data_IF_074286585620
#
_entry.id   IF_074286585620
#
_cell.length_a   1.000
_cell.length_b   1.000
_cell.length_c   1.000
_cell.angle_alpha   90.00
_cell.angle_beta   90.00
_cell.angle_gamma   90.00
#
_symmetry.space_group_name_H-M   'P 1'
#
loop_
_entity.id
_entity.type
_entity.pdbx_description
1 polymer ?
#
# COMPACT_ATOMS: atom_id res chain seq x y z
N UNK A 1 -19.33 15.27 -9.67
CA UNK A 1 -17.95 13.92 -9.93
C UNK A 1 -17.70 13.86 -8.24
N UNK A 2 -18.05 12.66 -7.77
CA UNK A 2 -18.20 12.95 -6.22
C UNK A 2 -16.75 12.48 -5.65
N UNK A 3 -16.32 13.39 -5.47
CA UNK A 3 -15.22 12.88 -4.62
C UNK A 3 -14.89 12.32 -3.68
N UNK A 4 -15.54 12.26 -2.64
CA UNK A 4 -16.48 11.45 -1.81
C UNK A 4 -16.03 9.85 -1.89
N UNK A 5 -16.72 9.24 -2.58
CA UNK A 5 -15.82 7.86 -2.71
C UNK A 5 -14.81 7.53 -2.86
N UNK A 6 -13.58 8.17 -3.66
CA UNK A 6 -12.20 8.04 -3.81
C UNK A 6 -11.69 8.25 -2.62
N UNK A 7 -12.11 9.27 -1.91
CA UNK A 7 -11.52 9.95 -0.72
C UNK A 7 -12.17 8.44 0.61
N UNK A 8 -12.91 8.06 0.41
CA UNK A 8 -13.79 6.84 1.70
C UNK A 8 -13.02 6.05 1.36
N UNK A 9 -12.64 5.50 0.32
CA UNK A 9 -11.63 4.46 -0.47
C UNK A 9 -10.31 4.20 0.41
N UNK A 10 -9.81 5.62 0.23
CA UNK A 10 -8.38 5.60 0.31
C UNK A 10 -8.18 5.63 2.23
N UNK A 11 -9.35 6.50 2.38
CA UNK A 11 -9.10 6.16 3.96
C UNK A 11 -9.71 4.71 4.48
N UNK A 12 -10.34 3.86 3.88
CA UNK A 12 -10.29 2.42 4.50
C UNK A 12 -8.81 1.94 4.07
N UNK A 13 -8.28 1.66 3.03
CA UNK A 13 -6.80 1.37 2.57
C UNK A 13 -5.69 2.13 3.57
N UNK A 14 -6.15 3.91 3.70
CA UNK A 14 -5.10 3.95 4.80
C UNK A 14 -5.29 3.90 6.31
N UNK A 15 -6.64 3.21 7.15
CA UNK A 15 -6.82 2.91 8.46
C UNK A 15 -6.12 1.10 8.62
N UNK A 16 -5.82 0.47 7.56
CA UNK A 16 -5.64 -1.09 7.35
C UNK A 16 -4.34 -1.08 7.07
N UNK A 17 -3.75 0.12 6.73
CA UNK A 17 -2.09 -0.04 6.97
C UNK A 17 -1.91 0.34 7.61
N UNK A 18 -2.28 1.63 8.49
CA UNK A 18 -2.04 1.92 10.17
C UNK A 18 -2.03 0.50 10.88
N UNK A 19 -2.83 -0.02 10.90
CA UNK A 19 -3.70 -1.13 11.82
C UNK A 19 -2.51 -1.92 11.28
N UNK A 20 -1.68 -2.43 10.28
CA UNK A 20 -1.45 -3.28 9.49
C UNK A 20 0.24 -2.78 10.09
N UNK A 21 0.79 -1.22 10.25
CA UNK A 21 1.88 -1.22 10.99
C UNK A 21 2.07 -1.21 12.71
N UNK A 22 1.12 -1.14 13.13
CA UNK A 22 1.03 -1.03 14.58
C UNK A 22 1.45 -3.16 15.00
N UNK A 23 0.53 -3.66 14.43
CA UNK A 23 0.99 -5.44 14.16
C UNK A 23 2.12 -5.54 13.91
N UNK A 24 2.72 -4.87 13.09
CA UNK A 24 4.51 -4.93 12.21
C UNK A 24 5.54 -4.76 13.40
N UNK A 25 4.93 -3.42 14.15
CA UNK A 25 5.76 -3.14 15.28
C UNK A 25 5.87 -3.90 16.45
N UNK A 26 5.03 -4.55 17.21
CA UNK A 26 4.48 -4.88 18.02
C UNK A 26 4.96 -6.51 17.97
N UNK A 27 5.33 -7.47 16.43
CA UNK A 27 5.52 -8.24 16.50
C UNK A 27 7.38 -8.55 16.14
N UNK A 28 7.63 -6.54 16.57
CA UNK A 28 9.18 -6.77 15.71
C UNK A 28 10.29 -7.84 16.52
N UNK A 29 9.66 -8.67 17.52
CA UNK A 29 10.64 -9.76 18.76
C UNK A 29 10.07 -11.05 17.76
N UNK A 30 9.39 -10.92 16.85
CA UNK A 30 9.02 -12.49 16.09
C UNK A 30 10.71 -13.50 15.64
N UNK A 31 10.81 -14.07 15.70
CA UNK A 31 11.70 -15.04 15.63
C UNK A 31 12.12 -14.86 13.72
N UNK A 32 11.01 -14.83 12.99
CA UNK A 32 11.19 -14.81 11.09
C UNK A 32 9.85 -13.36 11.19
N UNK A 33 10.14 -12.29 10.78
CA UNK A 33 9.42 -11.19 10.25
C UNK A 33 8.85 -11.75 9.04
N UNK A 34 9.62 -12.70 7.78
CA UNK A 34 8.90 -13.02 6.41
C UNK A 34 7.47 -14.26 7.18
N UNK A 35 8.07 -14.95 8.17
CA UNK A 35 7.02 -15.38 8.61
C UNK A 35 5.66 -14.82 9.14
N UNK A 36 5.62 -13.85 9.87
CA UNK A 36 4.60 -13.22 10.32
C UNK A 36 4.08 -12.09 8.93
N UNK A 37 4.88 -12.02 8.57
CA UNK A 37 4.10 -10.93 6.94
C UNK A 37 3.17 -12.46 6.17
N UNK A 38 3.54 -13.36 6.22
CA UNK A 38 3.37 -14.56 5.30
C UNK A 38 1.94 -15.16 5.94
N UNK A 39 2.30 -15.10 7.49
CA UNK A 39 0.77 -15.15 8.52
C UNK A 39 -0.23 -14.48 8.32
N UNK A 40 0.31 -12.76 8.25
CA UNK A 40 -0.56 -11.69 8.27
C UNK A 40 -1.62 -11.60 6.78
N UNK A 41 -0.47 -12.22 5.91
CA UNK A 41 -1.44 -12.34 4.23
C UNK A 41 -1.93 -13.40 4.25
N UNK A 42 -2.02 -14.55 4.72
CA UNK A 42 -3.02 -15.24 4.40
C UNK A 42 -4.71 -14.91 5.54
N UNK A 43 -4.25 -14.45 6.49
CA UNK A 43 -5.32 -14.41 7.10
C UNK A 43 -6.18 -12.70 6.42
N UNK A 44 -5.47 -12.00 5.96
CA UNK A 44 -5.93 -10.94 4.70
C UNK A 44 -6.88 -11.74 3.53
N UNK A 45 -5.80 -12.78 2.96
CA UNK A 45 -6.87 -13.67 2.17
C UNK A 45 -7.88 -14.78 2.85
N UNK A 46 -8.11 -15.00 3.77
CA UNK A 46 -9.44 -15.36 4.08
C UNK A 46 -10.38 -14.31 4.38
N UNK A 47 -9.95 -13.10 4.71
CA UNK A 47 -11.25 -12.29 5.15
C UNK A 47 -11.79 -11.53 3.73
N UNK A 48 -10.81 -11.91 2.81
CA UNK A 48 -11.43 -11.83 1.35
C UNK A 48 -12.07 -12.59 0.86
N UNK A 49 -11.94 -13.66 1.35
CA UNK A 49 -12.59 -14.55 0.50
C UNK A 49 -13.70 -14.65 1.36
N UNK A 50 -13.74 -14.43 2.29
CA UNK A 50 -15.20 -14.36 3.29
C UNK A 50 -16.39 -13.24 2.37
N UNK A 51 -15.27 -12.15 2.46
CA UNK A 51 -16.12 -11.01 1.83
C UNK A 51 -16.41 -11.12 0.43
N UNK A 52 -16.07 -12.24 -0.65
CA UNK A 52 -16.09 -11.95 -1.85
C UNK A 52 -17.14 -12.11 -2.62
N UNK A 53 -18.11 -13.00 -1.99
CA UNK A 53 -19.53 -13.20 -2.05
C UNK A 53 -20.36 -11.77 -2.31
N UNK A 54 -20.30 -10.86 -1.36
CA UNK A 54 -20.54 -9.20 -1.29
C UNK A 54 -20.66 -8.45 -2.48
N UNK A 55 -19.15 -8.74 -3.56
CA UNK A 55 -18.55 -8.27 -4.62
C UNK A 55 -19.02 -8.64 -5.81
N UNK A 56 -20.01 -10.13 -5.57
CA UNK A 56 -20.25 -10.54 -7.09
C UNK A 56 -19.99 -12.48 -6.35
N UNK A 57 -20.21 -13.21 -8.04
CA UNK A 57 -20.44 -14.61 -7.68
C UNK A 57 -19.12 -15.10 -7.70
N UNK A 58 -18.82 -16.12 -7.11
CA UNK A 58 -17.39 -16.84 -7.17
C UNK A 58 -16.97 -17.85 -8.13
N UNK A 59 -16.69 -16.81 -9.52
CA UNK A 59 -16.30 -18.13 -10.34
C UNK A 59 -14.65 -17.77 -10.55
N UNK A 60 -14.03 -19.13 -9.99
CA UNK A 60 -12.60 -19.01 -9.29
C UNK A 60 -12.00 -19.60 -11.31
N UNK A 61 -12.64 -20.17 -12.07
CA UNK A 61 -11.93 -20.13 -13.63
C UNK A 61 -12.45 -18.93 -14.51
N UNK A 62 -13.14 -18.25 -13.96
CA UNK A 62 -12.56 -17.09 -14.87
C UNK A 62 -11.87 -16.19 -14.15
N UNK A 63 -11.30 -16.34 -12.92
CA UNK A 63 -10.44 -15.55 -12.18
C UNK A 63 -8.98 -16.04 -12.55
N UNK A 64 -8.94 -17.03 -12.92
CA UNK A 64 -7.39 -17.57 -13.40
C UNK A 64 -7.25 -17.18 -14.63
N UNK A 65 -8.44 -17.92 -15.51
CA UNK A 65 -8.46 -18.05 -17.34
C UNK A 65 -8.38 -17.16 -17.89
N UNK A 66 -8.16 -15.92 -17.25
CA UNK A 66 -7.70 -14.79 -18.24
C UNK A 66 -6.85 -13.39 -17.60
N UNK A 67 -6.21 -14.03 -16.51
CA UNK A 67 -6.19 -12.82 -15.37
C UNK A 67 -4.68 -13.53 -14.61
N UNK A 68 -4.15 -14.52 -15.08
CA UNK A 68 -2.88 -14.81 -14.16
C UNK A 68 -1.89 -14.37 -14.42
N UNK A 69 -1.63 -13.16 -15.45
CA UNK A 69 -0.17 -12.25 -15.18
C UNK A 69 -0.38 -11.23 -14.58
N UNK A 70 -1.50 -10.26 -14.61
CA UNK A 70 -2.08 -9.38 -13.49
C UNK A 70 -1.98 -10.44 -11.99
N UNK A 71 -2.47 -11.65 -12.06
CA UNK A 71 -2.14 -11.55 -10.65
C UNK A 71 -1.23 -12.23 -10.30
N UNK A 72 -0.15 -12.52 -10.72
CA UNK A 72 1.13 -12.46 -10.72
C UNK A 72 2.20 -11.44 -10.53
N UNK A 73 1.61 -10.61 -10.80
CA UNK A 73 2.29 -9.12 -10.49
C UNK A 73 1.49 -8.60 -9.56
N UNK A 74 0.36 -8.54 -9.50
CA UNK A 74 -0.55 -8.13 -8.04
C UNK A 74 0.10 -8.81 -6.68
N UNK A 75 0.15 -10.00 -6.98
CA UNK A 75 0.89 -11.05 -5.70
C UNK A 75 2.56 -10.80 -5.62
N UNK A 76 3.34 -10.75 -6.84
CA UNK A 76 4.66 -10.36 -6.47
C UNK A 76 4.81 -8.85 -5.63
N UNK A 77 4.21 -7.53 -6.23
CA UNK A 77 3.77 -6.32 -5.33
C UNK A 77 3.10 -6.03 -3.89
N UNK A 78 1.81 -7.11 -4.16
CA UNK A 78 2.30 -7.46 -2.28
C UNK A 78 2.77 -7.87 -1.12
N UNK A 79 3.78 -8.75 -1.95
CA UNK A 79 4.93 -9.41 -1.49
C UNK A 79 5.40 -8.30 -1.13
N UNK A 80 6.43 -7.78 -1.84
CA UNK A 80 7.40 -6.85 -2.01
C UNK A 80 7.05 -5.18 -0.75
N UNK A 81 5.68 -4.93 -0.83
CA UNK A 81 5.23 -4.38 0.11
C UNK A 81 5.36 -4.58 1.50
N UNK A 82 4.73 -5.84 1.46
CA UNK A 82 4.77 -6.33 2.76
C UNK A 82 6.30 -6.21 3.56
N UNK A 83 6.92 -7.26 2.56
CA UNK A 83 9.08 -7.33 2.94
C UNK A 83 9.26 -5.65 2.95
N UNK A 84 8.39 -4.81 2.45
CA UNK A 84 9.23 -3.28 2.67
C UNK A 84 8.98 -2.83 4.20
N UNK A 85 7.46 -2.96 4.42
CA UNK A 85 6.95 -2.82 5.66
C UNK A 85 7.55 -3.09 6.72
N UNK A 86 7.56 -4.90 6.41
CA UNK A 86 7.89 -5.33 7.81
C UNK A 86 9.73 -5.16 8.03
N UNK A 87 10.95 -4.60 7.08
CA UNK A 87 11.82 -3.67 7.34
C UNK A 87 11.60 -3.07 7.56
N UNK A 88 10.54 -1.63 7.39
CA UNK A 88 10.92 -0.12 7.76
C UNK A 88 10.24 -0.11 9.32
N UNK A 89 9.38 -0.94 9.45
CA UNK A 89 8.45 -0.60 10.88
C UNK A 89 9.33 -1.63 11.90
N UNK A 90 9.27 -2.74 11.64
CA UNK A 90 10.48 -3.64 12.72
C UNK A 90 11.34 -2.80 13.64
N UNK A 91 12.28 -1.97 11.98
CA UNK A 91 13.51 -1.76 12.61
C UNK A 91 13.37 0.25 12.77
N UNK A 92 12.72 1.06 11.69
CA UNK A 92 12.70 2.63 12.66
C UNK A 92 11.24 3.01 12.75
N UNK A 93 10.42 2.02 12.90
CA UNK A 93 9.01 2.54 13.14
C UNK A 93 8.44 3.02 12.62
N UNK A 94 6.86 3.13 12.97
CA UNK A 94 5.67 3.79 12.12
C UNK A 94 6.08 5.25 11.19
N UNK A 95 6.62 5.63 12.08
CA UNK A 95 6.54 7.51 11.53
C UNK A 95 7.07 7.31 10.15
N UNK A 96 8.31 6.22 9.63
CA UNK A 96 8.53 6.26 8.68
C UNK A 96 7.82 5.62 7.43
N UNK A 97 6.66 5.65 7.94
CA UNK A 97 5.64 5.89 6.52
C UNK A 97 5.72 7.06 5.84
N UNK A 98 6.01 8.03 6.65
CA UNK A 98 6.03 9.28 5.77
C UNK A 98 6.81 9.23 4.56
N UNK A 99 8.35 8.72 4.79
CA UNK A 99 8.98 8.17 3.50
C UNK A 99 8.51 7.49 2.54
N UNK A 100 7.91 6.68 3.13
CA UNK A 100 7.08 5.36 1.90
C UNK A 100 6.03 5.97 1.32
N UNK A 101 5.07 7.19 1.99
CA UNK A 101 4.20 7.60 1.30
C UNK A 101 4.70 8.43 0.40
N UNK A 102 6.03 9.00 0.27
CA UNK A 102 6.05 10.11 -1.11
C UNK A 102 7.15 9.31 -2.29
N UNK A 103 7.60 7.89 -1.69
CA UNK A 103 8.46 6.97 -2.83
C UNK A 103 7.02 6.06 -3.78
N UNK A 104 5.67 5.90 -2.86
CA UNK A 104 4.72 5.39 -3.08
C UNK A 104 3.86 6.34 -4.30
N UNK A 105 3.76 7.79 -3.85
CA UNK A 105 3.42 8.82 -5.15
C UNK A 105 4.37 9.13 -6.41
N UNK A 106 5.58 8.48 -5.86
CA UNK A 106 6.19 8.83 -7.41
C UNK A 106 6.36 7.27 -8.01
N UNK A 107 6.57 6.42 -7.58
CA UNK A 107 6.13 4.96 -7.83
C UNK A 107 4.73 4.83 -8.38
N UNK A 108 3.54 5.02 -7.54
CA UNK A 108 2.11 5.08 -8.01
C UNK A 108 2.00 5.91 -8.94
N UNK A 109 2.26 7.42 -8.37
CA UNK A 109 1.10 8.24 -9.39
C UNK A 109 1.86 8.69 -10.86
N UNK A 110 3.39 8.87 -10.66
CA UNK A 110 4.28 9.55 -11.50
C UNK A 110 4.73 8.05 -12.50
N UNK A 111 5.34 7.22 -12.04
CA UNK A 111 5.84 6.01 -12.31
C UNK A 111 4.58 5.17 -13.44
N UNK A 112 3.87 4.80 -12.71
CA UNK A 112 2.97 4.08 -12.95
C UNK A 112 1.40 4.38 -13.85
N UNK A 113 0.71 5.53 -12.94
CA UNK A 113 0.19 6.07 -13.43
C UNK A 113 -0.19 7.09 -14.55
N UNK A 114 0.90 8.33 -14.77
CA UNK A 114 1.31 8.76 -15.71
C UNK A 114 1.91 8.48 -16.45
N UNK A 115 3.15 7.87 -16.51
CA UNK A 115 4.39 7.53 -18.06
C UNK A 115 3.66 6.01 -18.46
N UNK A 116 3.67 5.03 -17.42
CA UNK A 116 2.93 3.77 -18.00
C UNK A 116 2.04 3.47 -18.46
N UNK A 117 0.39 3.53 -18.16
CA UNK A 117 -0.36 3.76 -17.69
C UNK A 117 -1.45 5.29 -18.79
N UNK A 118 -0.04 6.45 -18.91
CA UNK A 118 -0.79 7.54 -19.70
C UNK A 118 -1.71 8.28 -19.01
N UNK A 119 -2.75 7.90 -17.57
CA UNK A 119 -3.68 8.40 -17.11
C UNK A 119 -3.77 10.10 -17.05
N UNK A 120 -4.51 10.50 -17.83
CA UNK A 120 -4.88 12.53 -18.05
C UNK A 120 -4.41 13.05 -16.28
N UNK A 121 -3.68 13.57 -16.51
CA UNK A 121 -3.01 15.06 -14.99
C UNK A 121 -3.47 15.88 -14.96
N UNK A 122 -3.98 17.30 -14.68
CA UNK A 122 -4.34 18.39 -14.67
C UNK A 122 -2.97 18.89 -13.84
N UNK A 123 -3.10 20.60 -14.03
CA UNK A 123 -2.73 21.04 -13.19
C UNK A 123 -2.66 21.11 -11.32
N UNK A 124 -3.63 20.71 -10.95
CA UNK A 124 -3.80 20.15 -9.96
C UNK A 124 -3.06 18.96 -8.86
N UNK A 125 -3.31 17.80 -9.51
CA UNK A 125 -2.78 16.73 -9.35
C UNK A 125 -1.19 16.91 -9.26
N UNK A 126 -0.47 17.37 -10.44
CA UNK A 126 0.91 18.39 -10.50
C UNK A 126 1.47 18.69 -8.92
N UNK A 127 0.73 19.72 -8.88
CA UNK A 127 0.92 20.45 -7.51
C UNK A 127 0.76 19.97 -6.41
N UNK A 128 -0.64 18.86 -6.04
CA UNK A 128 -0.70 17.75 -5.16
C UNK A 128 0.70 16.98 -4.99
N UNK A 129 1.53 16.54 -5.78
CA UNK A 129 2.88 15.63 -6.17
C UNK A 129 3.66 16.61 -5.35
N UNK A 130 3.66 17.91 -6.07
CA UNK A 130 5.19 18.64 -5.44
C UNK A 130 5.00 19.17 -3.80
N UNK A 131 3.55 18.89 -3.87
CA UNK A 131 3.32 19.55 -1.47
C UNK A 131 3.34 17.92 -1.21
N UNK A 132 3.63 16.85 -1.54
CA UNK A 132 3.70 15.45 -1.54
C UNK A 132 5.47 15.78 -1.06
N UNK A 133 6.07 15.58 -2.14
CA UNK A 133 7.83 15.94 -1.49
C UNK A 133 8.07 16.70 -0.91
N UNK A 134 7.58 18.06 -0.48
CA UNK A 134 7.96 19.30 0.16
C UNK A 134 7.24 18.55 1.73
N UNK A 135 6.48 17.80 1.60
CA UNK A 135 5.92 17.35 2.95
C UNK A 135 7.10 16.36 4.14
N UNK A 136 7.42 15.45 3.04
CA UNK A 136 9.01 14.32 3.18
C UNK A 136 10.02 15.06 3.90
N UNK A 137 10.37 16.26 2.26
CA UNK A 137 11.96 16.94 3.04
C UNK A 137 12.02 17.24 4.19
N UNK A 138 10.39 18.31 5.14
CA UNK A 138 9.79 18.75 6.34
C UNK A 138 10.03 17.97 6.94
N UNK A 139 9.48 16.91 7.00
CA UNK A 139 9.61 15.71 7.68
C UNK A 139 11.01 15.08 7.79
N UNK A 140 11.87 14.66 7.11
CA UNK A 140 12.61 14.27 7.35
C UNK A 140 13.47 15.20 8.10
N UNK A 141 13.36 16.63 7.68
CA UNK A 141 14.23 17.68 8.94
C UNK A 141 13.90 17.55 10.37
N UNK A 142 12.44 17.47 10.29
CA UNK A 142 11.92 17.32 11.75
C UNK A 142 12.74 15.62 12.38
N UNK A 143 12.93 14.98 11.45
CA UNK A 143 13.83 13.36 12.46
C UNK A 143 14.92 13.62 12.87
N UNK A 144 15.63 14.65 11.62
CA UNK A 144 17.09 14.70 11.88
C UNK A 144 17.37 16.03 13.02
N UNK A 145 16.09 16.17 14.06
CA UNK A 145 16.68 17.61 14.82
C UNK A 145 15.69 16.67 15.90
N UNK A 146 15.02 15.12 16.16
CA UNK A 146 14.99 14.72 17.26
C UNK A 146 15.31 13.58 17.60
#
# INVERSE_FOLDING_TARGET
MDVVLPVLFATIAAIGNAVFALGQKQSAGAANGLLFVAASAGLAMLAALVCAPLTGGLNLADTFRGNLRPLLLSGLGLFLTYLGFNLLYARYGAAQYVLYAVISIITTTLVVGMLWLKEPVNLYHKLAIVLALIAVVVFSIGQARA
#
